data_IF_136785166738
#
_entry.id   IF_136785166738
#
_cell.length_a   1.000
_cell.length_b   1.000
_cell.length_c   1.000
_cell.angle_alpha   90.00
_cell.angle_beta   90.00
_cell.angle_gamma   90.00
#
_symmetry.space_group_name_H-M   'P 1'
#
loop_
_entity.id
_entity.type
_entity.pdbx_description
1 polymer ?
#
# COMPACT_ATOMS: atom_id res chain seq x y z
N UNK A 1 1.32 14.51 7.26
CA UNK A 1 2.06 15.22 7.04
C UNK A 1 3.66 14.50 8.12
N UNK A 2 3.29 14.09 9.70
CA UNK A 2 4.07 13.89 10.28
C UNK A 2 4.86 12.61 9.83
N UNK A 3 4.38 11.53 9.81
CA UNK A 3 4.94 10.28 9.27
C UNK A 3 6.01 10.50 8.17
N UNK A 4 5.34 11.25 7.40
CA UNK A 4 6.31 11.35 5.85
C UNK A 4 7.42 11.98 6.32
N UNK A 5 7.74 12.89 7.37
CA UNK A 5 8.95 13.54 7.76
C UNK A 5 9.55 12.92 8.16
N UNK A 6 9.07 11.89 9.34
CA UNK A 6 9.79 10.64 10.07
C UNK A 6 10.59 9.55 9.21
N UNK A 7 9.42 9.43 7.83
CA UNK A 7 10.16 8.21 7.24
C UNK A 7 10.99 9.16 5.81
N UNK A 8 11.20 10.37 5.99
CA UNK A 8 11.68 10.58 4.11
C UNK A 8 13.03 10.30 4.19
N UNK A 9 14.06 9.76 5.30
CA UNK A 9 15.45 9.58 4.52
C UNK A 9 15.25 7.77 3.93
N UNK A 10 14.03 7.01 4.35
CA UNK A 10 13.67 5.74 4.04
C UNK A 10 13.35 6.48 2.62
N UNK A 11 12.34 6.66 2.42
CA UNK A 11 11.16 7.02 1.63
C UNK A 11 12.55 8.00 -0.25
N UNK A 12 13.55 8.51 0.28
CA UNK A 12 14.66 8.85 -0.23
C UNK A 12 15.14 7.87 -1.00
N UNK A 13 15.66 7.15 -0.41
CA UNK A 13 16.30 6.13 0.03
C UNK A 13 15.68 4.68 -1.14
N UNK A 14 14.30 4.59 -1.07
CA UNK A 14 13.11 3.95 -1.89
C UNK A 14 13.32 4.44 -3.40
N UNK A 15 12.99 5.93 -3.37
CA UNK A 15 12.61 6.47 -4.32
C UNK A 15 13.76 6.35 -5.08
N UNK A 16 15.14 6.67 -4.92
CA UNK A 16 16.33 6.92 -5.85
C UNK A 16 16.61 5.51 -6.39
N UNK A 17 16.61 4.29 -5.45
CA UNK A 17 16.92 2.95 -6.01
C UNK A 17 16.07 2.48 -6.59
N UNK A 18 14.38 2.89 -6.31
CA UNK A 18 13.51 2.57 -7.59
C UNK A 18 13.70 3.37 -9.16
N UNK A 19 14.21 4.84 -9.05
CA UNK A 19 14.77 5.55 -9.91
C UNK A 19 16.10 4.59 -10.65
N UNK A 20 16.72 4.46 -10.24
CA UNK A 20 18.22 3.75 -10.42
C UNK A 20 17.76 2.49 -11.58
N UNK A 21 17.09 1.57 -10.69
CA UNK A 21 16.45 0.48 -11.42
C UNK A 21 15.50 0.72 -12.20
N UNK A 22 14.58 1.99 -12.23
CA UNK A 22 13.93 1.69 -13.74
C UNK A 22 14.67 2.93 -14.96
N UNK A 23 15.27 3.07 -14.56
CA UNK A 23 16.49 3.82 -15.66
C UNK A 23 17.24 2.32 -16.20
N UNK A 24 17.34 2.22 -15.22
CA UNK A 24 18.36 0.88 -15.74
C UNK A 24 17.50 -0.48 -16.48
N UNK A 25 16.64 -0.55 -16.56
CA UNK A 25 15.41 -1.62 -17.10
C UNK A 25 15.23 -1.09 -18.42
N UNK A 26 15.00 0.20 -18.60
CA UNK A 26 14.13 0.84 -19.75
C UNK A 26 15.23 0.98 -20.91
N UNK A 27 16.65 1.85 -20.14
CA UNK A 27 17.59 2.31 -20.98
C UNK A 27 18.80 0.86 -21.57
N UNK A 28 18.72 0.33 -20.43
CA UNK A 28 20.07 -0.62 -20.81
C UNK A 28 19.31 -2.11 -21.11
N UNK A 29 18.87 -2.49 -19.92
CA UNK A 29 18.62 -4.57 -19.79
C UNK A 29 17.62 -4.50 -20.79
N UNK A 30 16.42 -3.48 -20.92
CA UNK A 30 15.10 -4.17 -21.22
C UNK A 30 14.38 -5.36 -21.04
N UNK A 31 14.55 -5.64 -19.83
CA UNK A 31 13.74 -6.89 -19.13
C UNK A 31 13.49 -6.70 -17.64
N UNK A 32 12.70 -7.12 -16.95
CA UNK A 32 11.67 -7.34 -16.03
C UNK A 32 10.77 -5.78 -15.69
N UNK A 33 10.78 -5.22 -16.98
CA UNK A 33 9.69 -4.19 -16.80
C UNK A 33 8.53 -3.99 -16.27
N UNK A 34 7.98 -5.36 -16.15
CA UNK A 34 6.85 -5.61 -15.35
C UNK A 34 6.75 -6.82 -13.96
N UNK A 35 7.91 -6.65 -13.26
CA UNK A 35 8.02 -6.98 -11.74
C UNK A 35 6.89 -6.92 -10.85
N UNK A 36 5.69 -7.50 -10.97
CA UNK A 36 4.65 -7.21 -9.73
C UNK A 36 4.89 -7.95 -8.79
N UNK A 37 4.81 -7.58 -7.69
CA UNK A 37 4.81 -7.86 -6.23
C UNK A 37 3.29 -7.76 -5.35
N UNK A 38 2.50 -8.67 -5.07
CA UNK A 38 1.15 -8.63 -4.76
C UNK A 38 1.51 -7.77 -3.06
N UNK A 39 0.92 -6.69 -3.13
CA UNK A 39 0.61 -6.47 -2.08
C UNK A 39 0.98 -7.43 -0.54
N UNK A 40 0.00 -8.45 -0.49
CA UNK A 40 0.19 -9.78 0.46
C UNK A 40 1.45 -10.03 0.64
N UNK A 41 1.95 -10.67 -0.77
CA UNK A 41 3.43 -10.75 -1.14
C UNK A 41 4.49 -10.17 0.01
N UNK A 42 4.28 -8.72 -0.45
CA UNK A 42 5.01 -7.76 0.49
C UNK A 42 5.31 -7.98 1.48
N UNK A 43 3.77 -7.76 2.06
CA UNK A 43 3.74 -8.14 3.62
C UNK A 43 3.88 -9.35 4.34
N UNK A 44 3.37 -10.44 3.50
CA UNK A 44 3.88 -12.01 3.59
C UNK A 44 5.27 -12.06 3.94
N UNK A 45 6.20 -11.60 3.19
CA UNK A 45 7.64 -11.46 3.02
C UNK A 45 8.31 -10.40 4.57
N UNK A 46 7.55 -9.36 5.40
CA UNK A 46 7.45 -8.83 5.97
C UNK A 46 6.93 -9.43 7.06
N UNK A 47 7.65 -10.19 8.37
CA UNK A 47 7.70 -10.37 9.31
C UNK A 47 7.75 -9.04 10.21
N UNK A 48 6.33 -8.82 10.48
CA UNK A 48 5.74 -7.97 11.69
C UNK A 48 6.39 -7.54 12.62
N UNK A 49 7.70 -7.92 12.72
CA UNK A 49 9.09 -7.72 13.79
C UNK A 49 9.71 -6.56 13.99
N UNK A 50 10.01 -5.91 15.19
CA UNK A 50 11.14 -4.92 14.96
C UNK A 50 12.52 -4.90 14.33
N UNK A 51 13.05 -6.54 14.56
CA UNK A 51 14.12 -7.02 13.75
C UNK A 51 13.95 -6.43 12.07
N UNK A 52 13.14 -7.09 11.52
CA UNK A 52 12.92 -7.03 10.28
C UNK A 52 12.61 -5.05 9.56
N UNK A 53 11.94 -4.03 10.20
CA UNK A 53 11.73 -2.95 10.07
C UNK A 53 13.28 -2.59 10.67
N UNK A 54 14.14 -2.82 11.17
CA UNK A 54 15.22 -2.21 11.73
C UNK A 54 16.27 -2.34 10.27
N UNK A 55 16.13 -4.13 9.64
CA UNK A 55 16.82 -3.98 9.08
C UNK A 55 16.28 -3.58 7.38
N UNK A 56 15.27 -3.22 7.39
CA UNK A 56 14.47 -3.01 6.14
C UNK A 56 15.07 -1.61 5.94
N UNK A 57 14.99 -0.52 7.11
CA UNK A 57 15.37 0.71 7.36
C UNK A 57 15.87 1.44 7.40
N UNK A 58 17.09 0.17 7.45
CA UNK A 58 18.98 0.32 8.02
C UNK A 58 19.47 2.45 7.36
N UNK A 59 18.90 2.23 6.10
CA UNK A 59 19.55 3.18 5.37
C UNK A 59 19.00 4.63 5.65
N UNK A 60 18.05 4.52 6.34
CA UNK A 60 17.74 6.10 7.26
C UNK A 60 18.40 6.32 8.28
N UNK A 61 19.37 4.97 9.15
CA UNK A 61 20.41 5.10 10.25
C UNK A 61 21.23 5.97 9.35
N UNK A 62 21.75 5.22 8.13
CA UNK A 62 23.02 5.97 7.85
C UNK A 62 22.87 7.07 6.51
N UNK A 63 21.44 7.61 6.34
CA UNK A 63 21.44 8.87 5.83
C UNK A 63 21.64 9.51 6.81
N UNK A 64 20.65 9.93 8.20
CA UNK A 64 21.16 10.74 9.24
C UNK A 64 22.30 10.98 10.11
N UNK A 65 23.07 9.75 10.15
CA UNK A 65 24.97 10.03 10.23
C UNK A 65 25.68 10.74 9.37
N UNK A 66 25.24 10.70 7.68
CA UNK A 66 26.06 11.68 7.12
C UNK A 66 25.59 12.76 7.49
N UNK A 67 24.37 13.12 7.33
CA UNK A 67 23.52 14.51 7.54
C UNK A 67 24.37 15.27 8.92
N UNK A 68 24.22 14.42 9.78
CA UNK A 68 24.85 14.92 11.02
C UNK A 68 26.50 15.70 10.76
N UNK A 69 27.51 14.22 10.16
CA UNK A 69 29.00 14.56 9.96
C UNK A 69 28.96 15.72 8.94
N UNK A 70 28.00 16.11 7.61
CA UNK A 70 28.54 16.82 6.92
C UNK A 70 28.23 18.34 7.83
N UNK A 71 26.83 18.59 8.55
CA UNK A 71 26.99 19.54 9.68
C UNK A 71 27.18 19.88 10.29
N UNK A 72 28.26 19.24 10.87
CA UNK A 72 29.50 19.26 11.80
C UNK A 72 30.51 19.93 10.86
N UNK A 73 30.88 19.72 9.91
CA UNK A 73 32.08 19.44 8.83
C UNK A 73 31.96 20.82 8.05
N UNK A 74 30.77 21.52 7.48
CA UNK A 74 30.22 22.57 6.86
C UNK A 74 29.15 23.72 7.62
N UNK A 75 28.95 23.69 8.48
CA UNK A 75 28.06 24.51 9.45
C UNK A 75 28.79 24.08 11.07
N UNK A 76 28.33 25.38 11.65
CA UNK A 76 28.76 25.69 13.03
C UNK A 76 27.81 26.25 13.78
N UNK A 77 27.07 26.02 15.02
CA UNK A 77 26.22 26.65 15.75
C UNK A 77 24.58 26.07 15.75
N UNK A 78 24.13 26.81 15.23
CA UNK A 78 22.42 26.28 15.08
C UNK A 78 22.09 25.12 14.56
N UNK A 79 22.98 25.36 13.20
CA UNK A 79 22.68 24.33 12.10
C UNK A 79 22.98 22.40 12.42
N UNK A 80 24.32 22.72 13.68
CA UNK A 80 24.61 21.13 14.22
C UNK A 80 23.66 21.00 14.84
N UNK A 81 23.04 21.84 15.91
CA UNK A 81 22.02 20.96 16.88
C UNK A 81 20.61 20.63 16.27
N UNK A 82 20.45 21.42 15.22
CA UNK A 82 19.29 21.10 14.64
C UNK A 82 19.49 19.55 13.58
N UNK A 83 20.61 19.57 13.29
CA UNK A 83 20.88 17.90 12.63
C UNK A 83 21.16 16.61 13.63
N UNK A 84 21.29 17.19 14.65
CA UNK A 84 20.92 16.38 16.14
C UNK A 84 20.01 15.43 16.51
N UNK A 85 19.05 17.04 16.35
CA UNK A 85 17.20 16.19 16.66
C UNK A 85 16.63 15.73 15.16
N UNK A 86 17.17 16.11 14.18
CA UNK A 86 16.87 15.45 13.16
C UNK A 86 17.37 13.93 13.07
N UNK A 87 18.50 13.33 13.57
CA UNK A 87 19.01 12.32 13.73
C UNK A 87 18.39 11.58 14.58
N UNK A 88 18.46 11.88 16.00
CA UNK A 88 17.08 11.35 16.99
C UNK A 88 15.68 11.02 16.02
N UNK A 89 15.02 11.62 15.28
CA UNK A 89 13.63 11.24 14.48
C UNK A 89 14.20 10.25 13.69
N UNK A 90 15.01 9.93 12.93
CA UNK A 90 15.48 9.81 11.69
C UNK A 90 15.71 7.90 12.20
N UNK A 91 16.83 7.89 13.47
CA UNK A 91 17.24 6.91 13.41
C UNK A 91 15.76 6.37 14.63
N UNK A 92 14.72 6.89 15.26
CA UNK A 92 13.71 6.25 15.81
C UNK A 92 13.03 5.76 14.75
N UNK A 93 12.88 6.05 13.36
CA UNK A 93 11.93 5.80 12.52
C UNK A 93 11.62 4.74 12.08
N UNK A 94 12.22 2.89 11.78
CA UNK A 94 12.54 2.28 12.23
C UNK A 94 11.12 1.48 13.27
N UNK A 95 11.49 2.39 14.81
CA UNK A 95 10.91 1.94 15.63
C UNK A 95 9.53 2.31 15.55
N UNK A 96 9.31 3.64 15.02
CA UNK A 96 8.46 4.01 15.18
C UNK A 96 7.22 3.17 14.01
N UNK A 97 7.59 3.31 12.52
CA UNK A 97 7.14 2.38 11.75
C UNK A 97 6.88 0.62 12.26
N UNK A 98 7.58 0.25 13.28
CA UNK A 98 6.95 -0.74 13.94
C UNK A 98 5.67 -0.73 14.88
N UNK A 99 6.18 0.38 15.38
CA UNK A 99 4.70 0.46 16.54
C UNK A 99 3.34 0.94 15.67
N UNK A 100 3.21 2.03 14.70
CA UNK A 100 2.58 2.13 13.77
C UNK A 100 1.91 1.19 13.38
N UNK A 101 2.93 0.16 12.86
CA UNK A 101 2.32 -1.26 11.86
C UNK A 101 2.12 -2.52 12.71
N UNK A 102 2.01 -2.52 14.38
CA UNK A 102 1.22 -3.61 14.82
C UNK A 102 0.07 -3.27 14.93
N UNK A 103 -0.45 -4.78 14.16
CA UNK A 103 -2.23 -5.10 14.16
C UNK A 103 -2.45 -4.95 15.72
N UNK A 104 -3.60 -4.13 15.66
CA UNK A 104 -4.80 -3.95 16.65
C UNK A 104 -5.18 -4.69 16.42
N UNK A 105 -5.16 -6.05 17.62
CA UNK A 105 -6.50 -7.25 17.80
C UNK A 105 -7.64 -6.78 18.01
N UNK A 106 -8.43 -6.26 16.81
CA UNK A 106 -9.83 -6.00 16.65
C UNK A 106 -10.54 -7.11 17.62
N UNK A 107 -11.46 -6.62 18.71
CA UNK A 107 -11.99 -7.94 19.51
C UNK A 107 -13.23 -7.84 18.24
N UNK A 108 -13.75 -9.02 17.98
CA UNK A 108 -14.80 -9.67 17.05
C UNK A 108 -15.98 -8.38 17.58
N UNK A 109 -16.58 -7.25 17.34
CA UNK A 109 -17.94 -6.60 17.56
C UNK A 109 -18.78 -7.31 16.99
N UNK A 110 -20.01 -7.35 18.25
CA UNK A 110 -20.87 -8.34 17.78
C UNK A 110 -22.03 -7.47 17.06
N UNK A 111 -22.34 -7.81 15.80
CA UNK A 111 -23.40 -6.73 14.85
C UNK A 111 -24.62 -6.64 15.80
N UNK A 112 -25.57 -6.40 15.76
CA UNK A 112 -26.73 -6.02 15.89
C UNK A 112 -27.31 -6.84 14.62
N UNK A 113 -28.65 -6.96 15.28
CA UNK A 113 -29.15 -7.66 14.17
C UNK A 113 -29.90 -6.25 12.57
N UNK A 114 -30.04 -5.26 12.76
CA UNK A 114 -29.91 -3.83 12.24
C UNK A 114 -28.80 -3.84 11.22
N UNK A 115 -28.09 -3.88 11.86
CA UNK A 115 -26.49 -3.56 11.67
C UNK A 115 -25.78 -4.86 10.23
N UNK A 116 -25.82 -6.19 10.55
CA UNK A 116 -26.86 -7.07 9.65
C UNK A 116 -27.30 -7.13 8.68
N UNK A 117 -28.63 -6.64 8.81
CA UNK A 117 -29.62 -6.45 8.03
C UNK A 117 -29.02 -5.33 7.02
N UNK A 118 -28.52 -4.23 7.32
CA UNK A 118 -28.12 -3.12 6.47
C UNK A 118 -26.94 -3.85 5.80
N UNK A 119 -25.94 -4.54 5.99
CA UNK A 119 -24.48 -4.71 5.43
C UNK A 119 -25.25 -6.05 4.58
N UNK A 120 -25.89 -6.73 4.64
CA UNK A 120 -26.23 -7.91 3.52
C UNK A 120 -27.34 -6.84 2.36
N UNK A 121 -28.20 -5.51 2.75
CA UNK A 121 -28.85 -4.60 1.59
C UNK A 121 -27.68 -4.12 1.09
N UNK A 122 -26.35 -3.88 1.57
CA UNK A 122 -25.57 -3.51 0.69
C UNK A 122 -24.82 -4.38 -0.11
N UNK A 123 -24.48 -5.95 0.57
CA UNK A 123 -23.84 -6.55 -0.01
C UNK A 123 -24.94 -6.83 -1.45
N UNK A 124 -26.15 -7.10 -1.21
CA UNK A 124 -26.86 -7.77 -2.41
C UNK A 124 -27.15 -6.90 -3.09
N UNK A 125 -26.93 -5.41 -3.25
CA UNK A 125 -26.63 -4.34 -3.99
C UNK A 125 -25.51 -4.10 -4.75
N UNK A 126 -24.24 -4.18 -4.04
CA UNK A 126 -22.86 -4.94 -4.98
C UNK A 126 -22.73 -5.93 -5.72
N UNK A 127 -23.31 -7.32 -5.10
CA UNK A 127 -23.38 -7.96 -6.03
C UNK A 127 -24.31 -8.46 -7.14
N UNK A 128 -25.57 -7.29 -7.26
CA UNK A 128 -26.23 -6.90 -8.57
C UNK A 128 -24.91 -6.49 -9.72
N UNK A 129 -24.08 -5.69 -9.67
CA UNK A 129 -23.30 -5.26 -10.52
C UNK A 129 -22.41 -6.03 -11.28
N UNK A 130 -21.97 -7.04 -10.34
CA UNK A 130 -21.48 -8.51 -11.16
C UNK A 130 -22.30 -9.43 -11.75
N UNK A 131 -23.57 -9.45 -11.50
CA UNK A 131 -24.71 -10.41 -11.82
C UNK A 131 -25.06 -9.58 -13.07
N UNK A 132 -25.15 -8.53 -12.99
CA UNK A 132 -25.80 -7.75 -14.64
C UNK A 132 -24.39 -7.77 -15.82
N UNK A 133 -23.53 -7.33 -15.49
CA UNK A 133 -21.87 -7.22 -16.04
C UNK A 133 -21.57 -8.39 -16.59
N UNK A 134 -21.40 -9.48 -15.40
CA UNK A 134 -20.59 -10.38 -15.73
C UNK A 134 -21.21 -11.72 -16.38
N UNK A 135 -21.59 -11.11 -17.77
CA UNK A 135 -22.74 -12.12 -18.71
C UNK A 135 -21.65 -12.00 -19.61
N UNK A 136 -22.17 -13.24 -20.85
CA UNK A 136 -21.96 -13.19 -22.06
C UNK A 136 -21.09 -11.92 -23.15
N UNK A 137 -21.58 -10.82 -23.05
CA UNK A 137 -21.38 -9.74 -23.64
C UNK A 137 -20.23 -9.11 -23.14
N UNK A 138 -19.73 -9.24 -21.98
CA UNK A 138 -18.37 -9.08 -21.27
C UNK A 138 -17.76 -10.13 -20.60
N UNK A 139 -17.77 -11.14 -21.86
CA UNK A 139 -16.66 -12.55 -22.13
C UNK A 139 -17.40 -13.40 -20.27
N UNK A 140 -17.80 -12.81 -19.61
CA UNK A 140 -18.00 -13.63 -18.22
C UNK A 140 -16.71 -12.80 -17.46
N UNK A 141 -16.54 -11.45 -17.61
CA UNK A 141 -15.21 -11.09 -16.85
C UNK A 141 -16.35 -9.36 -16.22
N UNK A 142 -15.94 -9.53 -15.15
CA UNK A 142 -16.21 -8.12 -14.35
C UNK A 142 -15.26 -6.80 -15.19
N UNK A 143 -16.52 -5.81 -16.01
CA UNK A 143 -16.07 -4.87 -16.57
C UNK A 143 -15.31 -3.87 -15.36
N UNK A 144 -14.63 -3.11 -16.55
CA UNK A 144 -13.31 -2.62 -15.25
C UNK A 144 -14.68 -1.35 -14.68
N UNK A 145 -15.06 -0.57 -15.12
CA UNK A 145 -16.09 0.33 -14.47
C UNK A 145 -17.37 0.05 -15.26
N UNK A 146 -18.51 0.61 -14.60
CA UNK A 146 -19.60 1.06 -14.95
C UNK A 146 -20.10 2.78 -13.98
N UNK A 147 -20.26 3.59 -15.31
CA UNK A 147 -20.23 5.14 -14.94
C UNK A 147 -21.72 5.33 -15.24
N UNK A 148 -22.57 6.05 -13.97
CA UNK A 148 -23.91 6.49 -14.37
C UNK A 148 -23.89 7.45 -14.64
N UNK A 149 -22.82 8.48 -14.13
CA UNK A 149 -23.32 10.00 -13.63
C UNK A 149 -21.39 10.39 -13.99
N UNK A 150 -21.19 11.64 -15.03
CA UNK A 150 -21.63 11.36 -16.29
C UNK A 150 -21.76 10.19 -16.87
N UNK A 151 -22.75 9.81 -17.70
CA UNK A 151 -23.58 8.73 -18.17
C UNK A 151 -22.86 8.18 -19.32
N UNK A 152 -21.03 7.28 -19.13
CA UNK A 152 -20.14 6.93 -20.17
C UNK A 152 -20.38 5.60 -20.46
N UNK A 153 -21.92 5.02 -19.23
CA UNK A 153 -22.00 2.88 -19.16
C UNK A 153 -20.71 2.44 -19.21
N UNK A 154 -20.85 1.19 -19.36
CA UNK A 154 -19.72 0.23 -18.96
C UNK A 154 -18.62 0.44 -20.36
N UNK A 155 -17.23 -0.06 -19.05
CA UNK A 155 -16.07 -0.28 -20.03
C UNK A 155 -15.97 -1.66 -20.51
N UNK A 156 -15.84 -1.85 -21.62
CA UNK A 156 -15.41 -3.18 -22.14
C UNK A 156 -14.08 -3.96 -22.31
N UNK A 157 -13.87 -3.75 -20.89
CA UNK A 157 -12.33 -4.07 -20.94
C UNK A 157 -12.18 -4.62 -19.42
N UNK A 158 -11.24 -5.14 -18.84
CA UNK A 158 -11.15 -5.53 -17.59
C UNK A 158 -9.79 -5.48 -17.50
N UNK A 159 -9.50 -5.72 -15.42
CA UNK A 159 -7.95 -5.63 -14.75
C UNK A 159 -8.17 -7.12 -14.52
N UNK A 160 -6.59 -7.76 -13.89
CA UNK A 160 -6.05 -8.73 -13.37
C UNK A 160 -7.08 -8.66 -12.01
N UNK A 161 -7.34 -7.50 -10.97
CA UNK A 161 -8.08 -6.85 -9.63
C UNK A 161 -9.58 -7.03 -9.91
N UNK A 162 -10.02 -6.65 -10.94
CA UNK A 162 -11.87 -7.12 -11.58
C UNK A 162 -11.96 -7.96 -11.62
N UNK A 163 -11.15 -9.08 -11.75
CA UNK A 163 -11.34 -10.73 -12.36
C UNK A 163 -11.01 -11.11 -10.68
N UNK A 164 -9.97 -10.98 -10.20
CA UNK A 164 -10.26 -11.46 -8.76
C UNK A 164 -11.23 -10.47 -7.81
N UNK A 165 -11.60 -9.51 -7.95
CA UNK A 165 -12.81 -9.09 -6.82
C UNK A 165 -14.17 -9.76 -7.72
N UNK A 166 -14.36 -9.89 -8.70
CA UNK A 166 -15.86 -10.47 -9.51
C UNK A 166 -15.98 -12.02 -8.98
N UNK A 167 -14.77 -13.10 -8.62
CA UNK A 167 -14.60 -14.11 -8.03
C UNK A 167 -15.02 -14.18 -6.79
N UNK A 168 -13.71 -13.07 -5.73
CA UNK A 168 -14.24 -13.06 -4.66
C UNK A 168 -15.73 -13.09 -4.52
N UNK A 169 -16.29 -11.73 -5.45
CA UNK A 169 -17.61 -11.31 -4.80
C UNK A 169 -18.51 -12.50 -5.00
N UNK A 170 -18.64 -13.08 -5.87
CA UNK A 170 -19.29 -14.96 -6.19
C UNK A 170 -19.09 -15.24 -5.31
N UNK A 171 -18.23 -15.53 -4.28
CA UNK A 171 -17.88 -16.92 -3.58
C UNK A 171 -18.76 -16.02 -2.73
N UNK A 172 -18.59 -14.77 -2.07
CA UNK A 172 -19.42 -13.74 -0.64
C UNK A 172 -20.43 -13.70 -0.99
N UNK A 173 -21.18 -13.75 -2.21
CA UNK A 173 -22.77 -13.62 -2.32
C UNK A 173 -22.77 -15.37 -2.11
N UNK A 174 -22.73 -16.08 -2.27
CA UNK A 174 -22.61 -17.45 -2.18
C UNK A 174 -23.46 -17.58 -0.37
N UNK A 175 -21.90 -17.30 0.03
CA UNK A 175 -21.61 -18.13 1.26
C UNK A 175 -22.79 -16.61 2.28
N UNK A 176 -23.35 -15.61 2.02
CA UNK A 176 -24.13 -14.80 2.30
C UNK A 176 -25.88 -15.41 1.77
N UNK A 177 -25.69 -16.15 1.10
CA UNK A 177 -26.99 -16.71 0.59
C UNK A 177 -27.81 -15.92 -0.29
N UNK A 178 -26.90 -14.86 -1.35
CA UNK A 178 -27.60 -13.55 -1.68
C UNK A 178 -27.25 -13.86 -3.26
#
# INVERSE_FOLDING_TARGET
>A
MTLQFVFLPYNAWLMVNAAVLSLGRVLFTKRNMLEWVTALDVERGLKNSLKGYVIKMKTAVFQALIIVALAFVFKSGVAALVSVLLFAVWVLSPFIAYWVSKETVYKMETLSDEENLELRRIARKTWRYYEEFVNRRNNYLAPDNYQEDPPNGIAYRTSPTNIGLGMLAALTARDLAI
#
